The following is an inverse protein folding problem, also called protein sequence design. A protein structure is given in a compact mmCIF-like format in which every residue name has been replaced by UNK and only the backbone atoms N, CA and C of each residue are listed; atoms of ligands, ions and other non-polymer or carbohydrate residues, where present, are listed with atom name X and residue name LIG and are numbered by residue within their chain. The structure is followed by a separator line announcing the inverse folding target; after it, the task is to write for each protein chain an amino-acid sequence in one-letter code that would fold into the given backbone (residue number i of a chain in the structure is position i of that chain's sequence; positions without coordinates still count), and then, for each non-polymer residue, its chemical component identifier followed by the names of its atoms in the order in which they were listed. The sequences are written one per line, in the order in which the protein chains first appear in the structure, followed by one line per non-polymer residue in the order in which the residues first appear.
data_IF_763451363708
#
_entry.id   IF_763451363708
#
_cell.length_a   1.000
_cell.length_b   1.000
_cell.length_c   1.000
_cell.angle_alpha   90.00
_cell.angle_beta   90.00
_cell.angle_gamma   90.00
#
_symmetry.space_group_name_H-M   'P 1'
#
loop_
_entity.id
_entity.type
_entity.pdbx_description
1 polymer ?
#
# COMPACT_ATOMS: atom_id res chain seq x y z
N UNK A 1 8.04 -3.42 11.70
CA UNK A 1 7.57 -3.70 11.16
C UNK A 1 5.93 -2.66 11.10
N UNK A 2 5.61 -2.20 10.21
CA UNK A 2 3.93 -1.64 10.20
C UNK A 2 3.36 -3.11 10.07
N UNK A 3 2.51 -3.30 10.72
CA UNK A 3 1.61 -4.78 10.13
C UNK A 3 -0.11 -3.96 9.98
N UNK A 4 -0.70 -3.79 8.84
CA UNK A 4 -1.98 -4.04 8.53
C UNK A 4 -2.91 -4.39 8.84
N UNK A 5 -4.45 -4.54 9.25
CA UNK A 5 -5.48 -5.46 9.51
C UNK A 5 -5.59 -5.95 8.09
N UNK A 6 -6.35 -7.01 7.88
CA UNK A 6 -6.54 -7.55 7.09
C UNK A 6 -7.80 -6.26 5.85
N UNK A 7 -8.75 -6.04 7.17
CA UNK A 7 -10.27 -5.24 6.19
C UNK A 7 -8.80 -3.58 5.61
N UNK A 8 -8.63 -3.35 6.63
CA UNK A 8 -7.47 -2.26 6.21
C UNK A 8 -6.40 -2.58 4.97
N UNK A 9 -5.73 -3.96 4.93
CA UNK A 9 -5.41 -3.72 3.64
C UNK A 9 -6.14 -4.26 2.36
N UNK A 10 -7.36 -4.92 2.73
CA UNK A 10 -8.47 -5.19 1.66
C UNK A 10 -8.84 -3.87 1.00
N UNK A 11 -9.14 -2.72 2.00
CA UNK A 11 -9.35 -1.57 1.46
C UNK A 11 -8.60 -0.73 0.28
N UNK A 12 -7.43 -0.78 0.77
CA UNK A 12 -6.15 -0.11 0.40
C UNK A 12 -6.31 -0.71 -1.30
N UNK A 13 -5.67 -2.09 -0.89
CA UNK A 13 -5.68 -3.02 -1.93
C UNK A 13 -7.37 -2.46 -3.46
N UNK A 14 -8.45 -1.90 -2.98
CA UNK A 14 -9.15 -1.60 -4.11
C UNK A 14 -8.58 -0.28 -4.39
N UNK A 15 -8.41 0.48 -3.52
CA UNK A 15 -7.99 1.98 -4.29
C UNK A 15 -6.48 1.36 -4.89
N UNK A 16 -5.65 0.72 -5.12
CA UNK A 16 -4.40 0.25 -5.71
C UNK A 16 -4.74 0.23 -6.69
N UNK A 17 -6.16 -1.07 -7.07
CA UNK A 17 -6.38 -1.27 -8.60
C UNK A 17 -7.20 0.06 -9.16
N UNK A 18 -7.93 0.76 -8.69
CA UNK A 18 -8.36 1.82 -9.28
C UNK A 18 -7.56 2.80 -9.74
N UNK A 19 -6.34 3.43 -8.95
CA UNK A 19 -5.27 3.72 -9.33
C UNK A 19 -4.65 2.75 -10.80
N UNK A 20 -3.69 2.13 -10.35
CA UNK A 20 -3.35 1.48 -11.51
C UNK A 20 -4.02 1.33 -12.76
N UNK A 21 -5.56 1.02 -12.90
CA UNK A 21 -6.27 1.13 -14.07
C UNK A 21 -6.52 2.60 -14.53
N UNK A 22 -7.12 3.52 -13.62
CA UNK A 22 -7.15 4.80 -14.22
C UNK A 22 -6.37 5.66 -14.66
N UNK A 23 -5.11 5.93 -14.09
CA UNK A 23 -4.24 6.67 -13.57
C UNK A 23 -2.74 6.23 -14.92
N UNK A 24 -2.49 4.41 -15.01
CA UNK A 24 -1.51 3.95 -15.39
C UNK A 24 -2.14 3.01 -17.01
N UNK A 25 -3.23 2.57 -16.89
CA UNK A 25 -3.90 1.94 -17.08
C UNK A 25 -3.87 0.54 -17.46
N UNK A 26 -3.21 -0.10 -16.12
CA UNK A 26 -2.61 -1.17 -16.16
C UNK A 26 -4.45 -1.97 -14.73
N UNK A 27 -4.50 -3.20 -15.70
CA UNK A 27 -5.61 -3.76 -14.64
C UNK A 27 -5.30 -5.04 -14.29
N UNK A 28 -5.19 -4.68 -12.52
CA UNK A 28 -4.14 -5.90 -11.70
C UNK A 28 -5.48 -6.63 -11.08
N UNK A 29 -5.06 -7.69 -9.94
CA UNK A 29 -6.15 -8.30 -9.40
C UNK A 29 -5.92 -7.97 -7.95
N UNK A 30 -7.04 -8.74 -6.99
CA UNK A 30 -6.82 -8.45 -5.55
C UNK A 30 -5.67 -8.66 -4.70
N UNK A 31 -5.38 -10.14 -5.25
CA UNK A 31 -4.32 -10.41 -4.55
C UNK A 31 -2.53 -9.76 -5.07
N UNK A 32 -2.94 -9.68 -6.58
CA UNK A 32 -1.45 -8.99 -6.99
C UNK A 32 -1.06 -6.95 -6.12
N UNK A 33 -2.60 -6.97 -5.69
CA UNK A 33 -2.31 -4.93 -5.11
C UNK A 33 -2.05 -5.48 -3.53
N UNK A 34 -2.60 -6.30 -3.16
CA UNK A 34 -2.29 -6.78 -1.94
C UNK A 34 -0.66 -7.04 -1.48
N UNK A 35 -0.31 -7.87 -2.81
CA UNK A 35 1.52 -8.29 -2.78
C UNK A 35 2.05 -6.74 -3.38
N UNK A 36 1.45 -5.82 -3.40
CA UNK A 36 1.92 -4.60 -4.11
C UNK A 36 2.30 -3.59 -2.70
N UNK A 37 1.04 -4.05 -2.31
CA UNK A 37 1.11 -2.72 -0.40
C UNK A 37 2.31 -3.94 0.07
N UNK A 38 2.15 -4.95 0.61
CA UNK A 38 3.17 -5.34 1.62
C UNK A 38 5.01 -4.89 0.95
N UNK A 39 4.77 -5.29 -0.17
CA UNK A 39 6.43 -4.57 -0.96
C UNK A 39 6.36 -3.50 -0.49
N UNK A 40 5.48 -2.14 -0.64
CA UNK A 40 5.67 -0.47 -0.79
C UNK A 40 5.54 -1.07 1.26
N UNK A 41 4.97 -1.52 1.26
CA UNK A 41 4.90 -1.19 3.32
C UNK A 41 6.43 -1.68 3.73
N UNK A 42 7.13 -2.53 3.25
CA UNK A 42 8.05 -3.23 3.72
C UNK A 42 9.40 -2.46 3.48
N UNK A 43 9.48 -1.42 2.36
CA UNK A 43 10.27 -0.43 1.98
C UNK A 43 10.01 0.90 2.41
N UNK A 44 8.79 1.17 2.28
CA UNK A 44 8.97 2.91 2.69
C UNK A 44 8.41 2.87 4.29
N UNK A 45 7.77 1.77 4.56
CA UNK A 45 7.13 1.77 5.79
C UNK A 45 7.73 2.30 7.04
N UNK A 46 8.93 1.74 7.29
CA UNK A 46 10.06 2.26 8.50
C UNK A 46 10.41 3.67 7.81
N UNK A 47 10.80 4.06 7.16
CA UNK A 47 11.21 5.66 6.21
C UNK A 47 10.07 6.26 6.68
N UNK A 48 8.76 6.36 6.61
CA UNK A 48 7.85 7.40 6.55
C UNK A 48 7.91 7.47 7.92
N UNK A 49 7.60 6.53 8.99
CA UNK A 49 7.59 6.29 10.15
C UNK A 49 8.55 7.11 11.09
N UNK A 50 9.53 6.95 10.73
CA UNK A 50 10.94 7.46 11.37
C UNK A 50 10.94 9.06 11.23
N UNK A 51 10.67 9.58 9.66
CA UNK A 51 10.28 10.88 9.35
C UNK A 51 9.26 11.30 10.28
N UNK A 52 8.00 11.15 10.11
CA UNK A 52 7.03 11.63 10.89
C UNK A 52 6.94 11.58 12.49
N UNK A 53 8.30 10.87 13.00
CA UNK A 53 8.44 11.18 14.75
C UNK A 53 9.56 12.46 14.45
N UNK A 54 10.59 12.63 13.51
CA UNK A 54 11.45 13.33 13.34
C UNK A 54 10.84 15.13 13.47
N UNK A 55 9.64 15.01 12.89
CA UNK A 55 9.06 15.88 12.46
C UNK A 55 7.72 16.66 13.64
N UNK A 56 7.49 15.67 13.98
CA UNK A 56 6.75 15.97 15.52
C UNK A 56 7.46 16.65 16.84
#
# INVERSE_FOLDING_TARGET
MIKLERAQKETLASAIQEYMQDELSIEIGQFDSEFLIDFITDKLGAVYYNKGVEDA
#
